data_IF_221710361364
#
_entry.id   IF_221710361364
#
_cell.length_a   1.000
_cell.length_b   1.000
_cell.length_c   1.000
_cell.angle_alpha   90.00
_cell.angle_beta   90.00
_cell.angle_gamma   90.00
#
_symmetry.space_group_name_H-M   'P 1'
#
loop_
_entity.id
_entity.type
_entity.pdbx_description
1 polymer ?
#
# COMPACT_ATOMS: atom_id res chain seq x y z
N UNK A 1 -48.03 -28.66 -60.52
CA UNK A 1 -48.16 -29.35 -61.89
C UNK A 1 -46.98 -28.14 -62.60
N UNK A 2 -46.35 -28.49 -63.55
CA UNK A 2 -45.40 -27.55 -64.16
C UNK A 2 -46.04 -27.01 -65.45
N UNK A 3 -45.24 -25.67 -65.84
CA UNK A 3 -45.67 -24.35 -67.37
C UNK A 3 -45.12 -25.85 -68.10
N UNK A 4 -44.39 -26.70 -67.92
CA UNK A 4 -44.06 -27.77 -68.81
C UNK A 4 -45.11 -29.24 -69.59
N UNK A 5 -45.76 -29.48 -68.29
CA UNK A 5 -46.71 -30.23 -67.96
C UNK A 5 -47.95 -29.74 -68.85
N UNK A 6 -48.45 -28.73 -68.67
CA UNK A 6 -49.07 -27.58 -69.48
C UNK A 6 -48.97 -27.41 -70.90
N UNK A 7 -47.55 -26.89 -71.29
CA UNK A 7 -47.45 -26.92 -72.63
C UNK A 7 -47.28 -28.62 -73.29
N UNK A 8 -46.86 -29.46 -72.50
CA UNK A 8 -47.17 -30.62 -73.36
C UNK A 8 -48.85 -31.07 -73.56
N UNK A 9 -49.83 -30.58 -72.61
CA UNK A 9 -51.19 -31.03 -72.71
C UNK A 9 -51.83 -30.39 -73.75
N UNK A 10 -51.08 -29.04 -73.65
CA UNK A 10 -51.64 -27.85 -74.62
C UNK A 10 -51.05 -28.34 -76.30
N UNK A 11 -50.20 -28.94 -76.53
CA UNK A 11 -49.61 -30.33 -77.69
C UNK A 11 -50.35 -30.97 -78.13
N UNK A 12 -50.92 -31.84 -77.14
CA UNK A 12 -51.61 -32.83 -77.05
C UNK A 12 -53.07 -32.81 -77.67
N UNK A 13 -53.82 -31.56 -77.55
CA UNK A 13 -54.56 -31.10 -78.09
C UNK A 13 -54.80 -30.08 -79.11
N UNK A 14 -53.42 -29.72 -79.79
CA UNK A 14 -53.44 -29.21 -80.90
C UNK A 14 -53.22 -27.70 -80.71
N UNK A 15 -53.09 -27.22 -79.03
CA UNK A 15 -52.77 -25.65 -79.44
C UNK A 15 -52.26 -25.02 -79.36
N UNK A 16 -50.75 -25.49 -80.27
CA UNK A 16 -49.69 -24.41 -80.32
C UNK A 16 -49.72 -23.10 -79.12
N UNK A 17 -50.74 -22.11 -79.71
CA UNK A 17 -50.51 -20.95 -79.29
C UNK A 17 -50.47 -21.10 -77.64
N UNK A 18 -51.20 -21.76 -76.81
CA UNK A 18 -50.84 -21.87 -75.42
C UNK A 18 -49.96 -22.69 -75.06
N UNK A 19 -49.46 -23.69 -75.82
CA UNK A 19 -48.03 -24.09 -75.20
C UNK A 19 -47.32 -23.44 -75.20
N UNK A 20 -47.00 -22.43 -76.19
CA UNK A 20 -45.80 -21.22 -76.63
C UNK A 20 -46.10 -20.26 -75.26
N UNK A 21 -47.49 -20.06 -74.86
CA UNK A 21 -47.76 -18.91 -73.93
C UNK A 21 -47.11 -19.75 -72.49
N UNK A 22 -47.41 -20.68 -72.14
CA UNK A 22 -47.03 -21.91 -71.18
C UNK A 22 -45.49 -21.61 -71.06
N UNK A 23 -44.68 -21.98 -72.34
CA UNK A 23 -43.13 -21.90 -72.26
C UNK A 23 -42.62 -20.37 -71.89
N UNK A 24 -43.03 -19.80 -72.24
CA UNK A 24 -43.10 -17.88 -72.08
C UNK A 24 -43.28 -17.82 -70.43
N UNK A 25 -44.09 -18.71 -70.18
CA UNK A 25 -44.04 -18.12 -68.56
C UNK A 25 -43.38 -18.95 -67.65
N UNK A 26 -42.79 -19.69 -68.08
CA UNK A 26 -41.48 -20.85 -67.91
C UNK A 26 -40.76 -19.84 -67.52
N UNK A 27 -39.83 -19.17 -68.66
CA UNK A 27 -38.84 -18.46 -69.41
C UNK A 27 -38.88 -17.18 -67.99
N UNK A 28 -39.86 -16.95 -68.20
CA UNK A 28 -40.06 -15.59 -67.22
C UNK A 28 -39.51 -15.58 -65.84
N UNK A 29 -40.65 -16.71 -65.12
CA UNK A 29 -40.14 -16.95 -63.80
C UNK A 29 -38.74 -17.72 -63.62
N UNK A 30 -38.23 -18.72 -64.69
CA UNK A 30 -36.75 -19.09 -64.98
C UNK A 30 -35.89 -18.00 -64.84
N UNK A 31 -36.20 -16.46 -65.78
CA UNK A 31 -35.33 -15.45 -65.59
C UNK A 31 -35.09 -14.44 -64.06
N UNK A 32 -36.39 -14.54 -63.56
CA UNK A 32 -37.01 -14.08 -62.36
C UNK A 32 -35.99 -14.77 -60.88
N UNK A 33 -35.96 -15.98 -61.12
CA UNK A 33 -35.13 -16.88 -59.95
C UNK A 33 -33.88 -17.07 -60.41
N UNK A 34 -33.38 -16.54 -61.41
CA UNK A 34 -32.07 -16.26 -61.89
C UNK A 34 -31.34 -14.81 -61.20
N UNK A 35 -32.82 -13.76 -61.49
CA UNK A 35 -31.70 -12.51 -61.11
C UNK A 35 -32.07 -12.29 -59.63
N UNK A 36 -32.96 -13.03 -58.66
CA UNK A 36 -33.16 -13.20 -57.28
C UNK A 36 -31.83 -14.03 -56.71
N UNK A 37 -31.21 -15.23 -57.43
CA UNK A 37 -30.48 -15.84 -57.06
C UNK A 37 -29.03 -14.99 -56.79
N UNK A 38 -28.94 -14.03 -57.77
CA UNK A 38 -27.51 -13.53 -58.01
C UNK A 38 -27.92 -12.11 -57.30
N UNK A 39 -28.93 -11.68 -56.66
CA UNK A 39 -28.93 -10.96 -55.46
C UNK A 39 -28.57 -11.30 -54.19
N UNK A 40 -29.35 -12.47 -53.90
CA UNK A 40 -28.77 -13.39 -52.90
C UNK A 40 -27.30 -13.28 -52.68
N UNK A 41 -26.61 -13.94 -53.89
CA UNK A 41 -25.47 -14.21 -53.48
C UNK A 41 -24.44 -12.56 -53.00
N UNK A 42 -25.02 -11.45 -54.01
CA UNK A 42 -24.08 -10.59 -53.27
C UNK A 42 -24.72 -10.03 -51.87
N UNK A 43 -25.90 -10.13 -52.01
CA UNK A 43 -26.41 -9.96 -50.18
C UNK A 43 -25.25 -11.20 -49.12
N UNK A 44 -25.44 -12.38 -49.60
CA UNK A 44 -24.19 -13.39 -48.80
C UNK A 44 -22.70 -12.61 -48.63
N UNK A 45 -22.57 -12.31 -50.02
CA UNK A 45 -20.91 -11.89 -49.90
C UNK A 45 -20.82 -10.54 -48.72
N UNK A 46 -21.81 -9.39 -49.14
CA UNK A 46 -21.84 -8.38 -48.42
C UNK A 46 -22.20 -8.59 -46.69
N UNK A 47 -22.55 -9.56 -46.50
CA UNK A 47 -22.74 -9.99 -45.01
C UNK A 47 -21.70 -10.72 -44.59
N UNK A 48 -20.88 -11.61 -45.50
CA UNK A 48 -19.35 -12.05 -44.80
C UNK A 48 -18.55 -10.97 -45.03
N UNK A 49 -18.48 -10.06 -45.66
CA UNK A 49 -18.01 -8.53 -45.30
C UNK A 49 -17.90 -8.00 -44.35
N UNK A 50 -19.18 -7.47 -43.83
CA UNK A 50 -20.00 -6.93 -42.80
C UNK A 50 -19.26 -7.87 -41.46
N UNK A 51 -19.62 -9.00 -41.72
CA UNK A 51 -19.14 -10.08 -40.06
C UNK A 51 -17.76 -10.13 -39.63
N UNK A 52 -16.50 -9.95 -40.98
CA UNK A 52 -15.29 -9.84 -40.96
C UNK A 52 -14.97 -8.27 -40.56
N UNK A 53 -15.65 -6.97 -40.59
CA UNK A 53 -15.23 -5.71 -40.51
C UNK A 53 -15.86 -5.78 -38.71
N UNK A 54 -16.70 -6.24 -38.45
CA UNK A 54 -17.34 -6.33 -36.81
C UNK A 54 -16.03 -7.16 -36.18
N UNK A 55 -16.00 -8.37 -36.65
CA UNK A 55 -14.78 -9.20 -35.70
C UNK A 55 -13.53 -8.27 -35.51
N UNK A 56 -12.96 -7.33 -36.72
CA UNK A 56 -11.82 -6.51 -36.84
C UNK A 56 -12.10 -5.30 -35.86
N UNK A 57 -13.39 -4.84 -35.55
CA UNK A 57 -13.51 -3.51 -35.43
C UNK A 57 -13.39 -3.99 -33.61
N UNK A 58 -13.97 -5.27 -33.44
CA UNK A 58 -14.31 -6.18 -32.13
C UNK A 58 -13.09 -5.99 -31.64
N UNK A 59 -11.88 -6.46 -32.34
CA UNK A 59 -10.79 -6.94 -31.94
C UNK A 59 -9.52 -5.56 -31.59
N UNK A 60 -9.89 -4.57 -32.44
CA UNK A 60 -9.47 -3.11 -32.29
C UNK A 60 -10.04 -2.41 -30.52
N UNK A 61 -11.39 -2.94 -30.56
CA UNK A 61 -12.18 -2.18 -29.03
C UNK A 61 -11.16 -2.86 -28.21
N UNK A 62 -11.06 -4.56 -28.15
CA UNK A 62 -10.96 -5.04 -26.89
C UNK A 62 -9.10 -4.51 -26.75
N UNK A 63 -8.20 -3.98 -27.61
CA UNK A 63 -7.12 -3.92 -27.74
C UNK A 63 -6.93 -2.06 -27.19
N UNK A 64 -8.17 -1.53 -28.11
CA UNK A 64 -8.40 -0.09 -26.95
C UNK A 64 -8.05 -0.44 -25.60
N UNK A 65 -9.62 -0.93 -25.31
CA UNK A 65 -9.77 -1.15 -23.67
C UNK A 65 -8.69 -2.04 -23.07
N UNK A 66 -8.10 -2.31 -23.54
CA UNK A 66 -6.79 -2.86 -22.82
C UNK A 66 -5.55 -2.06 -22.46
N UNK A 67 -5.59 -1.24 -23.07
CA UNK A 67 -4.22 0.08 -23.63
C UNK A 67 -5.09 0.82 -22.76
N UNK A 68 -5.91 1.29 -22.18
CA UNK A 68 -6.84 2.56 -21.81
C UNK A 68 -6.70 1.85 -20.16
N UNK A 69 -6.27 0.91 -19.70
CA UNK A 69 -6.75 -0.17 -18.40
C UNK A 69 -4.96 0.03 -18.38
N UNK A 70 -4.57 -0.36 -19.04
CA UNK A 70 -2.70 -0.34 -18.52
C UNK A 70 -2.15 1.59 -18.45
N UNK A 71 -3.18 2.56 -19.28
CA UNK A 71 -2.68 3.96 -18.96
C UNK A 71 -3.18 4.33 -17.85
N UNK A 72 -4.67 4.25 -16.95
CA UNK A 72 -4.77 4.18 -15.69
C UNK A 72 -4.49 3.60 -14.86
N UNK A 73 -3.94 2.21 -14.61
CA UNK A 73 -2.90 1.79 -14.03
C UNK A 73 -1.55 2.14 -14.21
N UNK A 74 -0.81 2.47 -15.07
CA UNK A 74 0.17 3.84 -14.48
C UNK A 74 0.11 4.83 -14.33
N UNK A 75 -0.81 5.80 -14.46
CA UNK A 75 -1.13 7.08 -14.00
C UNK A 75 -1.53 7.11 -12.55
N UNK A 76 -2.02 6.08 -12.01
CA UNK A 76 -2.47 5.90 -10.46
C UNK A 76 -1.38 5.37 -9.53
N UNK A 77 -0.54 4.35 -10.45
CA UNK A 77 1.23 4.35 -9.59
C UNK A 77 1.98 5.52 -10.02
N UNK A 78 2.01 6.31 -10.88
CA UNK A 78 2.67 7.54 -10.98
C UNK A 78 2.05 8.71 -9.90
N UNK A 79 0.65 8.94 -9.90
CA UNK A 79 0.35 9.44 -9.07
C UNK A 79 0.48 8.90 -7.53
N UNK A 80 0.24 7.65 -7.02
CA UNK A 80 0.94 7.16 -5.60
C UNK A 80 2.29 7.41 -5.30
N UNK A 81 3.33 7.13 -6.13
CA UNK A 81 4.67 7.38 -6.20
C UNK A 81 4.65 9.12 -5.93
N UNK A 82 4.45 9.91 -6.43
CA UNK A 82 4.09 11.51 -6.32
C UNK A 82 3.90 11.62 -4.98
N UNK A 83 2.96 11.24 -4.10
CA UNK A 83 2.50 11.28 -3.29
C UNK A 83 3.24 10.62 -2.15
N UNK A 84 3.69 9.06 -2.28
CA UNK A 84 4.55 8.98 -1.06
C UNK A 84 5.95 10.14 -1.25
N UNK A 85 6.45 10.49 -2.63
CA UNK A 85 7.78 11.36 -2.54
C UNK A 85 7.40 12.93 -1.76
N UNK A 86 5.65 12.84 -2.29
CA UNK A 86 5.60 14.11 -1.39
C UNK A 86 5.47 14.43 0.07
N UNK A 87 4.87 13.23 0.91
CA UNK A 87 4.83 12.88 2.41
C UNK A 87 6.81 12.67 2.99
N UNK A 88 7.68 12.23 1.88
CA UNK A 88 8.60 12.05 2.68
C UNK A 88 9.54 13.27 2.38
N UNK A 89 9.11 14.33 1.76
CA UNK A 89 9.94 15.78 1.33
C UNK A 89 9.01 16.65 2.15
N UNK A 90 7.96 16.05 3.24
CA UNK A 90 6.78 17.03 3.88
C UNK A 90 7.61 17.95 4.82
N UNK A 91 9.15 18.37 5.72
CA UNK A 91 8.97 18.03 6.66
C UNK A 91 9.25 17.82 7.82
N UNK A 92 7.79 17.01 7.75
CA UNK A 92 7.39 16.38 8.92
C UNK A 92 8.00 15.52 9.71
N UNK A 93 9.16 14.68 8.98
CA UNK A 93 10.14 13.88 9.89
C UNK A 93 10.94 14.31 10.06
N UNK A 94 11.72 15.51 9.65
CA UNK A 94 12.34 16.82 9.91
C UNK A 94 11.88 17.73 11.50
N UNK A 95 10.47 17.94 11.45
CA UNK A 95 10.61 18.27 12.21
C UNK A 95 10.21 17.34 14.06
N UNK A 96 9.54 16.01 13.56
CA UNK A 96 10.16 15.19 14.25
C UNK A 96 11.55 14.79 14.73
N UNK A 97 12.19 14.46 14.75
CA UNK A 97 13.60 14.33 14.61
C UNK A 97 14.24 15.75 15.61
N UNK A 98 13.93 17.11 15.10
CA UNK A 98 14.12 18.39 16.33
C UNK A 98 13.77 18.46 17.11
N UNK A 99 12.35 18.04 17.31
CA UNK A 99 11.63 17.69 18.56
C UNK A 99 12.28 16.41 19.40
N UNK A 100 12.56 15.45 19.17
CA UNK A 100 13.26 14.20 19.47
C UNK A 100 14.61 14.86 20.00
N UNK A 101 15.50 15.37 19.25
CA UNK A 101 16.52 15.82 19.94
C UNK A 101 16.37 16.86 21.21
N UNK A 102 15.13 17.66 21.10
CA UNK A 102 15.25 19.04 21.96
C UNK A 102 14.39 17.95 23.19
N UNK A 103 13.95 17.09 23.29
CA UNK A 103 13.87 16.02 24.44
C UNK A 103 14.94 15.22 24.81
N UNK A 104 15.69 14.74 24.19
CA UNK A 104 16.80 14.45 24.55
C UNK A 104 17.69 15.24 25.48
N UNK A 105 18.25 16.50 24.85
CA UNK A 105 18.91 17.66 25.63
C UNK A 105 18.22 17.80 26.72
N UNK A 106 16.39 18.17 27.03
CA UNK A 106 15.99 18.14 28.13
C UNK A 106 16.61 17.27 28.68
N UNK A 107 16.18 15.66 28.91
CA UNK A 107 16.26 14.58 29.47
C UNK A 107 17.76 14.81 30.00
N UNK A 108 19.12 15.11 29.29
CA UNK A 108 20.11 14.85 29.66
C UNK A 108 20.81 15.84 30.80
N UNK A 109 19.80 16.96 30.31
CA UNK A 109 20.13 17.97 31.50
C UNK A 109 19.41 18.32 32.80
N UNK A 110 18.35 17.25 32.68
CA UNK A 110 17.65 16.38 34.38
C UNK A 110 18.54 15.21 35.03
N UNK A 111 18.87 14.54 33.73
CA UNK A 111 19.80 13.32 34.23
C UNK A 111 21.16 13.86 35.05
N UNK A 112 21.72 15.14 33.96
CA UNK A 112 22.80 16.29 34.28
C UNK A 112 22.58 16.85 35.83
N UNK A 113 21.12 17.49 35.94
CA UNK A 113 20.61 17.85 37.40
C UNK A 113 20.91 16.81 38.71
N UNK A 114 20.29 15.90 38.19
CA UNK A 114 20.48 14.80 39.21
C UNK A 114 22.01 14.40 39.74
N UNK A 115 22.70 14.16 38.65
CA UNK A 115 24.26 13.79 39.18
C UNK A 115 24.88 14.76 39.70
N UNK A 116 24.36 16.12 39.18
CA UNK A 116 25.38 17.76 40.26
C UNK A 116 24.80 17.86 41.32
N UNK A 117 23.20 17.25 41.80
CA UNK A 117 22.84 16.94 42.66
C UNK A 117 23.38 16.09 43.69
N UNK A 118 23.46 14.92 43.80
CA UNK A 118 24.53 14.04 43.85
C UNK A 118 25.92 14.03 44.73
N UNK A 119 26.52 15.02 43.48
CA UNK A 119 27.47 15.19 43.52
C UNK A 119 27.95 16.37 44.92
N UNK A 120 27.12 17.63 44.37
CA UNK A 120 26.79 18.86 45.48
C UNK A 120 26.48 18.84 47.23
N UNK A 121 25.37 17.42 47.32
CA UNK A 121 25.73 16.90 48.26
C UNK A 121 23.85 16.82 48.92
N UNK A 122 22.98 15.37 48.01
CA UNK A 122 22.56 14.97 49.27
C UNK A 122 23.66 14.04 50.51
N UNK A 123 24.62 13.75 50.15
CA UNK A 123 25.63 13.54 51.23
C UNK A 123 26.03 14.85 51.88
N UNK A 124 26.09 14.31 53.08
CA UNK A 124 26.29 15.50 54.67
C UNK A 124 27.58 17.11 54.09
N UNK A 125 27.31 17.89 54.74
CA UNK A 125 27.94 19.19 54.37
C UNK A 125 29.37 18.93 55.02
N UNK A 126 30.53 19.90 54.64
CA UNK A 126 31.54 19.76 55.16
C UNK A 126 31.48 19.92 56.76
N UNK A 127 30.20 20.75 56.78
CA UNK A 127 30.26 21.35 58.64
C UNK A 127 29.70 20.42 58.97
N UNK A 128 29.13 19.38 58.61
CA UNK A 128 28.71 18.31 59.56
C UNK A 128 29.52 17.10 59.54
N UNK A 129 30.33 17.38 58.29
CA UNK A 129 31.56 16.09 58.91
C UNK A 129 32.93 16.35 59.74
N UNK A 130 32.98 17.29 59.77
CA UNK A 130 33.92 17.85 60.46
C UNK A 130 32.98 18.13 62.56
N UNK A 131 31.68 18.31 62.33
CA UNK A 131 31.50 18.05 63.35
C UNK A 131 31.30 16.84 63.90
N UNK A 132 30.94 15.74 62.88
CA UNK A 132 31.43 14.26 63.52
C UNK A 132 32.40 14.06 63.66
N UNK A 133 33.28 14.50 62.90
CA UNK A 133 35.01 14.76 63.86
C UNK A 133 35.34 14.67 64.89
N UNK A 134 34.73 16.10 65.21
CA UNK A 134 35.17 16.53 66.72
C UNK A 134 34.24 16.03 67.34
N UNK A 135 33.51 15.28 67.10
CA UNK A 135 32.53 14.61 68.35
C UNK A 135 33.11 12.92 68.38
N UNK A 136 33.55 12.73 67.69
CA UNK A 136 34.80 11.45 67.90
C UNK A 136 35.63 11.39 68.85
N UNK A 137 36.83 12.59 68.24
CA UNK A 137 38.00 12.97 69.00
C UNK A 137 37.37 13.28 70.28
N UNK A 138 36.21 13.74 70.79
CA UNK A 138 36.17 14.42 71.74
C UNK A 138 35.55 12.80 72.82
N UNK A 139 34.94 11.69 72.34
CA UNK A 139 34.75 10.92 72.59
C UNK A 139 35.62 9.85 72.66
N UNK A 140 37.14 10.19 72.13
CA UNK A 140 38.21 9.32 72.19
C UNK A 140 39.07 9.67 73.41
N UNK A 141 38.97 11.51 73.44
CA UNK A 141 39.78 11.75 74.47
C UNK A 141 39.09 11.54 76.33
N UNK A 142 37.58 11.54 75.74
CA UNK A 142 37.04 11.02 77.16
C UNK A 142 37.40 9.71 77.52
N UNK A 143 37.32 8.66 76.44
CA UNK A 143 37.22 7.36 76.79
C UNK A 143 38.55 6.93 77.53
N UNK A 144 39.91 8.02 76.82
CA UNK A 144 40.91 8.02 77.27
C UNK A 144 41.63 8.28 78.78
N UNK A 145 40.87 9.24 78.77
CA UNK A 145 40.73 9.97 80.70
C UNK A 145 40.05 8.86 80.97
N UNK A 146 39.31 8.15 80.69
CA UNK A 146 38.22 7.08 81.66
C UNK A 146 39.64 5.90 82.02
N UNK A 147 39.90 5.54 80.80
CA UNK A 147 40.76 4.76 81.10
C UNK A 147 42.30 4.81 81.89
N UNK A 148 42.69 5.89 81.76
CA UNK A 148 43.84 6.70 82.54
C UNK A 148 43.12 6.85 84.41
N UNK A 149 41.81 7.11 84.35
CA UNK A 149 41.46 6.87 85.75
C UNK A 149 41.43 5.58 86.47
N UNK A 150 40.90 4.62 85.44
CA UNK A 150 40.71 3.06 85.77
C UNK A 150 42.21 2.93 86.53
N UNK A 151 42.91 3.42 85.56
CA UNK A 151 44.31 2.87 85.86
C UNK A 151 45.48 3.23 86.97
N UNK A 152 44.73 4.53 87.53
CA UNK A 152 45.08 5.29 88.98
C UNK A 152 44.59 4.77 90.45
N UNK A 153 43.03 4.50 89.46
CA UNK A 153 42.24 3.63 90.87
C UNK A 153 42.80 2.21 91.38
N UNK A 154 43.55 1.85 90.33
CA UNK A 154 44.13 0.36 90.39
C UNK A 154 45.45 0.68 90.93
N UNK A 155 46.16 1.97 90.77
CA UNK A 155 46.90 2.34 91.57
C UNK A 155 47.11 2.46 92.99
N UNK A 156 46.36 3.13 93.12
CA UNK A 156 46.03 3.71 94.49
C UNK A 156 45.56 2.40 95.69
N UNK A 157 45.38 1.21 95.35
CA UNK A 157 45.16 0.29 95.82
C UNK A 157 45.86 -0.75 96.45
N UNK A 158 47.22 -0.30 96.01
CA UNK A 158 48.48 -1.63 96.36
C UNK A 158 49.65 -0.64 97.43
N UNK A 159 49.69 0.34 97.72
CA UNK A 159 50.68 1.28 98.27
C UNK A 159 49.41 1.27 99.87
N UNK A 160 48.50 0.63 100.53
CA UNK A 160 48.40 0.45 101.57
C UNK A 160 48.21 -0.69 102.09
N UNK A 161 49.90 -1.49 102.13
CA UNK A 161 50.23 -2.97 102.60
C UNK A 161 51.30 -2.55 102.76
N UNK A 162 51.50 -2.43 103.95
CA UNK A 162 53.37 -2.16 104.18
C UNK A 162 53.93 -1.10 105.05
#
# INVERSE_FOLDING_TARGET
>A
QSWEEKAELALTKGREDLAKGALVEKAKLAEAAAALQAELEDLDALLRQGEADIAKLESKLREAKAKQQALTARHDTAGSRLKVRRTLYDGRVEDAFQRFEQVEKKLDEAEGAVEAYDLSGGGKTLAEEISELAAESVIEDELAALKAKVKKSKKSGAADKG
#
